data_IF_380339117411
#
_entry.id   IF_380339117411
#
_cell.length_a   1.000
_cell.length_b   1.000
_cell.length_c   1.000
_cell.angle_alpha   90.00
_cell.angle_beta   90.00
_cell.angle_gamma   90.00
#
_symmetry.space_group_name_H-M   'P 1'
#
loop_
_entity.id
_entity.type
_entity.pdbx_description
1 polymer ?
#
# COMPACT_ATOMS: atom_id res chain seq x y z
N UNK A 1 21.82 -1.65 -12.55
CA UNK A 1 20.72 -3.04 -12.53
C UNK A 1 21.58 -4.54 -12.94
N UNK A 2 23.16 -4.32 -13.75
CA UNK A 2 23.67 -5.38 -13.77
C UNK A 2 24.55 -6.21 -13.07
N UNK A 3 24.61 -5.82 -11.81
CA UNK A 3 24.89 -6.39 -10.77
C UNK A 3 24.10 -7.72 -10.20
N UNK A 4 22.68 -7.42 -10.44
CA UNK A 4 22.21 -8.67 -9.76
C UNK A 4 21.32 -9.66 -10.59
N UNK A 5 21.46 -9.53 -12.19
CA UNK A 5 21.65 -10.46 -12.84
C UNK A 5 22.08 -11.67 -13.23
N UNK A 6 22.82 -12.29 -12.02
CA UNK A 6 23.97 -13.51 -11.77
C UNK A 6 23.20 -14.04 -10.69
N UNK A 7 22.58 -13.12 -9.89
CA UNK A 7 22.27 -13.98 -8.37
C UNK A 7 20.77 -14.50 -8.27
N UNK A 8 19.79 -13.66 -9.13
CA UNK A 8 18.18 -13.69 -8.99
C UNK A 8 17.52 -14.87 -10.04
N UNK A 9 16.88 -15.04 -9.71
CA UNK A 9 15.77 -16.19 -10.66
C UNK A 9 15.53 -14.74 -11.61
N UNK A 10 15.02 -15.23 -12.70
CA UNK A 10 14.45 -14.05 -14.01
C UNK A 10 13.51 -13.73 -13.87
N UNK A 11 12.44 -14.33 -12.90
CA UNK A 11 10.98 -14.09 -12.72
C UNK A 11 11.49 -13.32 -11.88
N UNK A 12 11.66 -13.57 -10.42
CA UNK A 12 12.21 -12.12 -9.49
C UNK A 12 12.79 -10.52 -9.91
N UNK A 13 13.65 -11.47 -10.52
CA UNK A 13 14.18 -9.95 -11.69
C UNK A 13 14.08 -9.49 -12.48
N UNK A 14 12.60 -9.48 -12.89
CA UNK A 14 11.79 -8.99 -14.09
C UNK A 14 10.88 -8.22 -13.12
N UNK A 15 10.16 -8.68 -11.88
CA UNK A 15 9.54 -7.79 -10.86
C UNK A 15 10.13 -6.60 -10.10
N UNK A 16 11.76 -6.80 -10.00
CA UNK A 16 12.67 -5.89 -9.45
C UNK A 16 12.60 -4.96 -10.66
N UNK A 17 12.73 -5.13 -11.48
CA UNK A 17 12.94 -3.76 -12.59
C UNK A 17 11.68 -3.37 -13.14
N UNK A 18 10.70 -3.79 -12.55
CA UNK A 18 9.16 -2.97 -13.21
C UNK A 18 8.83 -2.19 -12.00
N UNK A 19 9.06 -2.83 -10.39
CA UNK A 19 9.24 -2.46 -9.35
C UNK A 19 9.90 -0.83 -8.99
N UNK A 20 11.09 -1.01 -9.78
CA UNK A 20 12.46 -0.19 -9.27
C UNK A 20 12.56 0.73 -10.97
N UNK A 21 11.34 0.94 -11.20
CA UNK A 21 11.02 1.69 -12.53
C UNK A 21 11.20 3.14 -11.17
N UNK A 22 11.94 4.17 -12.57
CA UNK A 22 12.15 5.67 -11.90
C UNK A 22 10.82 6.49 -12.17
N UNK A 23 10.13 6.71 -12.96
CA UNK A 23 9.22 6.83 -13.61
C UNK A 23 7.76 6.72 -12.86
N UNK A 24 6.93 7.34 -11.76
CA UNK A 24 5.89 6.19 -10.97
C UNK A 24 4.94 5.94 -12.21
N UNK A 25 4.21 6.73 -13.18
CA UNK A 25 3.33 6.44 -13.43
C UNK A 25 4.03 5.31 -14.88
N UNK A 26 5.21 5.02 -14.81
CA UNK A 26 5.75 3.70 -15.30
C UNK A 26 5.83 2.24 -14.77
N UNK A 27 5.95 2.69 -13.01
CA UNK A 27 5.94 1.94 -11.99
C UNK A 27 5.01 1.39 -12.05
N UNK A 28 4.68 -0.31 -12.20
CA UNK A 28 3.56 -1.63 -11.77
C UNK A 28 3.08 -0.37 -9.90
N UNK A 29 1.74 -0.82 -10.32
CA UNK A 29 0.39 -0.65 -8.83
C UNK A 29 0.78 -2.12 -8.10
N UNK A 30 0.50 -1.83 -7.00
CA UNK A 30 0.54 -2.86 -5.91
C UNK A 30 -0.64 -3.93 -6.39
N UNK A 31 -1.95 -3.96 -7.30
CA UNK A 31 -2.31 -4.89 -7.46
C UNK A 31 -1.81 -5.87 -9.00
N UNK A 32 -1.25 -4.60 -9.84
CA UNK A 32 0.01 -4.98 -11.02
C UNK A 32 0.97 -6.17 -10.57
N UNK A 33 1.59 -5.79 -9.04
CA UNK A 33 2.36 -6.18 -8.72
C UNK A 33 2.20 -7.59 -7.92
N UNK A 34 0.86 -7.93 -7.51
CA UNK A 34 0.70 -9.28 -6.85
C UNK A 34 0.11 -9.56 -7.83
N UNK A 35 -0.66 -9.64 -9.03
CA UNK A 35 -1.03 -10.88 -10.39
C UNK A 35 0.46 -11.45 -11.25
N UNK A 36 1.75 -10.96 -10.79
CA UNK A 36 3.24 -10.98 -11.33
C UNK A 36 3.25 -12.60 -11.14
N UNK A 37 3.76 -12.97 -12.24
CA UNK A 37 4.16 -14.68 -11.83
C UNK A 37 4.93 -15.28 -10.58
N UNK A 38 5.82 -14.09 -9.90
CA UNK A 38 6.70 -14.24 -8.63
C UNK A 38 5.72 -14.61 -7.61
N UNK A 39 4.68 -14.24 -7.56
CA UNK A 39 3.50 -14.07 -6.48
C UNK A 39 2.28 -15.58 -7.00
N UNK A 40 2.47 -16.01 -8.12
CA UNK A 40 1.64 -16.75 -7.88
C UNK A 40 1.41 -18.49 -7.54
N UNK A 41 1.58 -18.71 -6.79
CA UNK A 41 1.65 -19.21 -5.48
C UNK A 41 1.18 -18.93 -4.16
N UNK A 42 0.68 -17.70 -4.04
CA UNK A 42 0.04 -16.62 -2.81
C UNK A 42 -0.96 -15.96 -3.38
N UNK A 43 -0.93 -15.59 -4.21
CA UNK A 43 -1.64 -14.83 -5.09
C UNK A 43 -3.62 -15.15 -5.05
N UNK A 44 -4.32 -14.49 -4.22
CA UNK A 44 -5.64 -14.73 -3.62
C UNK A 44 -7.09 -13.61 -4.33
N UNK A 45 -7.19 -13.31 -5.40
CA UNK A 45 -7.90 -11.88 -5.50
C UNK A 45 -9.36 -12.13 -4.26
N UNK A 46 -9.23 -13.14 -3.60
CA UNK A 46 -10.53 -12.93 -2.73
C UNK A 46 -9.83 -12.42 -1.17
N UNK A 47 -8.47 -12.17 -1.18
CA UNK A 47 -8.02 -12.11 0.07
C UNK A 47 -7.00 -10.66 -0.24
N UNK A 48 -7.43 -10.49 -1.33
CA UNK A 48 -6.50 -8.48 -1.96
C UNK A 48 -7.67 -7.56 -1.80
N UNK A 49 -9.03 -7.49 -0.84
CA UNK A 49 -9.64 -6.17 -1.15
C UNK A 49 -9.12 -4.79 -1.41
N UNK A 50 -9.50 -4.20 -1.95
CA UNK A 50 -9.54 -2.45 -1.77
C UNK A 50 -10.30 -2.00 -0.62
N UNK A 51 -9.57 -1.05 -0.02
CA UNK A 51 -10.27 -0.61 0.70
C UNK A 51 -11.11 0.38 0.31
N UNK A 52 -11.84 0.65 1.08
CA UNK A 52 -12.76 2.19 1.11
C UNK A 52 -11.48 3.68 1.33
N UNK A 53 -11.91 4.41 0.43
CA UNK A 53 -11.45 5.83 0.55
C UNK A 53 -10.93 6.22 1.96
N UNK A 54 -10.08 6.65 2.69
CA UNK A 54 -9.66 7.29 3.61
C UNK A 54 -10.01 8.49 3.69
N UNK A 55 -11.29 8.75 4.62
CA UNK A 55 -11.74 10.41 4.30
C UNK A 55 -11.31 10.76 6.05
N UNK A 56 -10.01 11.37 5.84
CA UNK A 56 -9.33 12.10 7.28
C UNK A 56 -9.91 13.67 7.66
N UNK A 57 -11.06 13.28 7.92
CA UNK A 57 -11.78 14.51 8.27
C UNK A 57 -10.99 15.44 9.60
N UNK A 58 -10.83 14.51 10.66
CA UNK A 58 -9.94 15.54 11.36
C UNK A 58 -8.20 16.43 10.79
N UNK A 59 -7.43 15.47 9.74
CA UNK A 59 -6.48 15.85 8.79
C UNK A 59 -6.99 17.31 8.41
N UNK A 60 -8.31 17.74 7.41
CA UNK A 60 -8.36 19.05 7.33
C UNK A 60 -8.93 20.37 8.57
N UNK A 61 -8.56 19.46 9.72
CA UNK A 61 -8.93 20.59 10.78
C UNK A 61 -7.60 21.42 11.38
N UNK A 62 -7.12 22.54 10.60
CA UNK A 62 -5.90 22.64 11.31
C UNK A 62 -5.18 23.32 12.11
N UNK A 63 -6.46 23.54 13.43
CA UNK A 63 -6.28 23.91 14.48
C UNK A 63 -7.26 23.47 16.02
N UNK A 64 -7.27 22.32 15.93
CA UNK A 64 -7.66 21.47 17.29
C UNK A 64 -6.40 21.40 18.67
N UNK A 65 -7.31 22.44 19.54
CA UNK A 65 -6.36 22.00 20.67
C UNK A 65 -6.62 20.60 21.28
N UNK A 66 -5.61 20.28 22.33
CA UNK A 66 -5.10 18.86 22.46
C UNK A 66 -6.44 18.52 23.47
N UNK A 67 -7.13 19.18 23.99
CA UNK A 67 -8.49 18.70 24.32
C UNK A 67 -9.87 18.13 22.78
N UNK A 68 -9.38 18.84 22.39
CA UNK A 68 -10.15 18.36 20.94
C UNK A 68 -9.77 17.21 20.39
N UNK A 69 -8.26 17.37 20.01
CA UNK A 69 -7.64 16.16 19.73
C UNK A 69 -8.17 14.85 20.60
N UNK A 70 -7.92 15.22 22.01
CA UNK A 70 -8.49 13.77 22.60
C UNK A 70 -9.77 13.47 22.32
N UNK A 71 -10.48 14.56 22.57
CA UNK A 71 -11.98 14.00 22.07
C UNK A 71 -12.55 12.92 21.08
N UNK A 72 -11.89 13.71 19.79
CA UNK A 72 -12.23 13.23 18.53
C UNK A 72 -11.49 12.03 18.51
N UNK A 73 -10.37 11.73 19.09
CA UNK A 73 -9.64 10.30 19.02
C UNK A 73 -10.51 9.17 20.01
N UNK A 74 -11.15 9.57 21.06
CA UNK A 74 -11.79 8.97 21.93
C UNK A 74 -13.28 8.59 21.06
N UNK A 75 -13.58 9.36 20.64
CA UNK A 75 -15.39 8.87 19.76
C UNK A 75 -14.91 7.97 18.53
N UNK A 76 -13.48 8.34 17.73
CA UNK A 76 -12.91 7.64 16.73
C UNK A 76 -12.86 6.28 17.34
N UNK A 77 -11.81 5.92 18.42
CA UNK A 77 -11.80 4.66 19.19
C UNK A 77 -13.45 4.03 19.66
N UNK A 78 -14.36 4.62 20.05
CA UNK A 78 -15.12 4.19 20.64
C UNK A 78 -16.09 3.74 18.85
N UNK A 79 -15.94 4.57 18.45
CA UNK A 79 -16.62 4.13 16.58
C UNK A 79 -15.82 2.80 16.39
N UNK A 80 -15.20 2.72 16.13
CA UNK A 80 -13.87 1.67 15.79
C UNK A 80 -13.78 -0.01 16.28
N UNK A 81 -14.60 0.29 17.21
CA UNK A 81 -14.54 -1.17 18.81
C UNK A 81 -15.69 -1.96 18.21
N UNK A 82 -16.76 -1.70 17.02
CA UNK A 82 -17.76 -2.31 16.88
C UNK A 82 -17.57 -3.54 15.68
#
# INVERSE_FOLDING_TARGET
>A
MCILRNYLDKIALDLLEKLLTLDPDRRLTAAQALAHPYFAAYHDESDEPVAVPFTDELRNMDNLTVSEWKSELLLWFLMSVK
#
